data_IF_572477613411
#
_entry.id   IF_572477613411
#
_cell.length_a   1.000
_cell.length_b   1.000
_cell.length_c   1.000
_cell.angle_alpha   90.00
_cell.angle_beta   90.00
_cell.angle_gamma   90.00
#
_symmetry.space_group_name_H-M   'P 1'
#
loop_
_entity.id
_entity.type
_entity.pdbx_description
1 polymer ?
#
# COMPACT_ATOMS: atom_id res chain seq x y z
N UNK A 1 -15.02 -11.39 9.26
CA UNK A 1 -14.65 -9.66 8.63
C UNK A 1 -15.35 -9.55 7.77
N UNK A 2 -15.58 -8.60 7.08
CA UNK A 2 -16.91 -7.53 6.26
C UNK A 2 -15.81 -6.25 5.26
N UNK A 3 -16.04 -7.63 4.15
CA UNK A 3 -15.29 -6.75 2.92
C UNK A 3 -16.54 -6.69 1.89
N UNK A 4 -16.66 -5.74 0.85
CA UNK A 4 -17.40 -5.31 -0.05
C UNK A 4 -17.27 -6.48 -1.15
N UNK A 5 -18.75 -6.66 -1.97
CA UNK A 5 -18.20 -7.46 -2.91
C UNK A 5 -17.23 -7.11 -4.32
N UNK A 6 -16.55 -7.88 -4.28
CA UNK A 6 -15.14 -7.64 -5.68
C UNK A 6 -16.72 -7.35 -6.89
N UNK A 7 -16.16 -6.04 -7.91
CA UNK A 7 -16.95 -5.91 -8.70
C UNK A 7 -16.82 -7.30 -9.80
N UNK A 8 -17.34 -7.18 -10.88
CA UNK A 8 -17.75 -8.21 -11.77
C UNK A 8 -16.71 -7.78 -12.77
N UNK A 9 -15.89 -8.82 -12.91
CA UNK A 9 -14.78 -8.74 -14.66
C UNK A 9 -15.78 -8.70 -15.29
N UNK A 10 -15.19 -7.52 -16.59
CA UNK A 10 -15.27 -7.31 -17.57
C UNK A 10 -14.73 -8.56 -18.47
N UNK A 11 -15.64 -8.53 -19.82
CA UNK A 11 -14.92 -9.72 -21.16
C UNK A 11 -13.70 -9.35 -21.01
N UNK A 12 -12.93 -10.24 -21.89
CA UNK A 12 -11.60 -9.70 -22.22
C UNK A 12 -11.65 -8.33 -23.30
N UNK A 13 -10.79 -7.26 -23.05
CA UNK A 13 -10.98 -5.86 -24.49
C UNK A 13 -11.42 -6.08 -25.84
N UNK A 14 -10.81 -7.67 -26.60
CA UNK A 14 -11.13 -7.66 -27.77
C UNK A 14 -12.96 -7.72 -28.26
N UNK A 15 -13.62 -8.04 -26.68
CA UNK A 15 -14.87 -8.01 -27.00
C UNK A 15 -15.87 -6.42 -26.47
N UNK A 16 -14.93 -5.75 -26.98
CA UNK A 16 -15.60 -4.33 -26.63
C UNK A 16 -14.96 -3.17 -27.76
N UNK A 17 -15.88 -2.23 -27.69
CA UNK A 17 -15.84 -1.43 -29.32
C UNK A 17 -14.73 -0.50 -28.66
N UNK A 18 -13.82 -0.01 -29.91
CA UNK A 18 -12.75 1.16 -29.91
C UNK A 18 -13.27 2.40 -30.49
N UNK A 19 -13.04 3.27 -29.91
CA UNK A 19 -13.75 4.80 -30.67
C UNK A 19 -12.44 5.49 -31.06
N UNK A 20 -12.84 6.20 -31.98
CA UNK A 20 -11.82 7.78 -32.31
C UNK A 20 -11.43 8.44 -30.97
N UNK A 21 -10.30 8.93 -30.73
CA UNK A 21 -9.66 9.59 -29.43
C UNK A 21 -10.28 8.88 -28.07
N UNK A 22 -10.48 7.93 -27.80
CA UNK A 22 -10.43 7.11 -26.75
C UNK A 22 -9.51 5.90 -27.01
N UNK A 23 -9.13 5.21 -26.03
CA UNK A 23 -8.71 4.00 -26.05
C UNK A 23 -9.07 3.13 -24.77
N UNK A 24 -10.26 2.89 -25.47
CA UNK A 24 -11.31 2.08 -24.72
C UNK A 24 -10.75 0.69 -24.26
N UNK A 25 -10.65 -0.32 -25.48
CA UNK A 25 -10.07 -1.66 -25.03
C UNK A 25 -8.59 -1.38 -24.01
N UNK A 26 -7.82 -0.30 -24.20
CA UNK A 26 -6.87 -0.30 -22.85
C UNK A 26 -7.69 0.08 -21.71
N UNK A 27 -8.25 0.59 -21.44
CA UNK A 27 -9.50 1.08 -20.42
C UNK A 27 -10.10 -0.17 -19.99
N UNK A 28 -10.35 -0.64 -20.47
CA UNK A 28 -11.20 -2.41 -20.22
C UNK A 28 -10.18 -3.13 -19.88
N UNK A 29 -8.89 -3.35 -20.13
CA UNK A 29 -7.53 -4.40 -19.82
C UNK A 29 -7.62 -3.51 -18.26
N UNK A 30 -7.56 -2.39 -17.62
CA UNK A 30 -7.11 -1.61 -16.95
C UNK A 30 -8.14 -2.21 -15.64
N UNK A 31 -9.03 -2.18 -15.70
CA UNK A 31 -10.52 -2.31 -15.53
C UNK A 31 -10.22 -4.16 -14.48
N UNK A 32 -9.69 -4.76 -15.35
CA UNK A 32 -10.11 -6.37 -15.36
C UNK A 32 -8.65 -6.18 -14.25
N UNK A 33 -7.43 -5.40 -14.85
CA UNK A 33 -6.33 -5.80 -13.98
C UNK A 33 -6.14 -5.71 -12.50
N UNK A 34 -7.34 -3.93 -12.28
CA UNK A 34 -7.65 -3.81 -11.00
C UNK A 34 -8.54 -4.60 -10.50
N UNK A 35 -9.54 -5.54 -11.06
CA UNK A 35 -10.45 -6.53 -10.41
C UNK A 35 -9.62 -7.60 -9.85
N UNK A 36 -8.28 -7.89 -10.52
CA UNK A 36 -7.81 -9.32 -10.65
C UNK A 36 -6.77 -8.71 -9.29
N UNK A 37 -6.27 -7.80 -9.33
CA UNK A 37 -5.44 -6.70 -8.16
C UNK A 37 -6.36 -7.25 -6.97
N UNK A 38 -7.36 -6.52 -7.23
CA UNK A 38 -8.38 -6.55 -5.57
C UNK A 38 -8.42 -7.75 -5.14
N UNK A 39 -8.96 -8.78 -6.24
CA UNK A 39 -9.38 -10.29 -5.74
C UNK A 39 -7.97 -10.70 -5.11
N UNK A 40 -6.72 -10.62 -5.53
CA UNK A 40 -5.52 -11.51 -4.89
C UNK A 40 -5.46 -10.87 -3.79
N UNK A 41 -5.81 -9.34 -3.57
CA UNK A 41 -5.74 -8.87 -1.92
C UNK A 41 -6.89 -9.36 -0.72
N UNK A 42 -8.03 -9.54 -1.58
CA UNK A 42 -8.83 -10.17 -0.76
C UNK A 42 -8.85 -11.17 -0.47
N UNK A 43 -7.96 -11.80 -1.08
CA UNK A 43 -7.58 -13.61 -0.58
C UNK A 43 -6.67 -13.51 0.24
N UNK A 44 -5.77 -12.68 -0.26
CA UNK A 44 -4.57 -12.23 1.13
C UNK A 44 -5.37 -11.71 2.03
N UNK A 45 -6.25 -11.13 2.40
CA UNK A 45 -6.96 -10.12 3.25
C UNK A 45 -7.12 -11.74 4.08
N UNK A 46 -8.33 -12.57 3.70
CA UNK A 46 -8.91 -13.87 4.40
C UNK A 46 -7.78 -14.10 4.97
N UNK A 47 -7.09 -14.82 4.43
CA UNK A 47 -6.23 -15.53 4.72
C UNK A 47 -4.88 -14.96 5.99
N UNK A 48 -4.76 -13.38 6.23
CA UNK A 48 -4.25 -12.93 7.14
C UNK A 48 -5.49 -12.77 8.21
N UNK A 49 -6.42 -13.05 8.63
CA UNK A 49 -7.56 -12.82 9.38
C UNK A 49 -7.05 -14.09 10.41
N UNK A 50 -7.09 -13.92 11.61
CA UNK A 50 -6.77 -14.71 12.92
C UNK A 50 -7.51 -16.23 12.35
N UNK A 51 -9.24 -15.93 12.11
CA UNK A 51 -10.46 -16.73 12.51
C UNK A 51 -10.69 -17.68 11.51
N UNK A 52 -9.86 -17.60 10.38
CA UNK A 52 -9.48 -18.91 9.78
C UNK A 52 -8.90 -19.70 10.19
N UNK A 53 -7.86 -19.66 11.25
CA UNK A 53 -7.50 -20.78 11.77
C UNK A 53 -7.67 -21.65 12.73
N UNK A 54 -7.97 -22.79 12.89
CA UNK A 54 -7.97 -23.78 14.07
C UNK A 54 -6.88 -24.49 14.46
N UNK A 55 -6.81 -24.16 15.98
CA UNK A 55 -5.70 -24.97 16.39
C UNK A 55 -4.67 -25.24 15.88
N UNK A 56 -4.24 -23.58 15.61
CA UNK A 56 -2.66 -23.28 14.35
C UNK A 56 -1.74 -22.81 15.84
N UNK A 57 -0.81 -23.48 16.51
CA UNK A 57 0.37 -22.59 16.74
C UNK A 57 0.41 -20.92 16.83
N UNK A 58 0.54 -20.38 18.21
CA UNK A 58 0.43 -18.84 17.94
C UNK A 58 1.39 -18.10 17.03
N UNK A 59 2.91 -18.93 17.03
CA UNK A 59 3.61 -18.58 16.82
C UNK A 59 3.77 -18.79 15.29
N UNK A 60 3.19 -19.76 14.41
CA UNK A 60 3.02 -20.13 13.17
C UNK A 60 2.26 -19.44 12.47
N UNK A 61 0.99 -19.17 13.24
CA UNK A 61 -0.21 -18.23 13.28
C UNK A 61 0.24 -16.92 12.81
N UNK A 62 1.07 -16.36 13.54
CA UNK A 62 1.82 -14.63 13.37
C UNK A 62 2.75 -14.81 11.83
N UNK A 63 3.24 -15.95 11.57
CA UNK A 63 4.05 -15.98 10.21
C UNK A 63 3.25 -16.24 9.07
N UNK A 64 2.34 -16.73 9.03
CA UNK A 64 1.39 -16.95 8.23
C UNK A 64 0.57 -15.84 7.69
N UNK A 65 0.23 -15.52 8.87
CA UNK A 65 -0.59 -14.11 8.86
C UNK A 65 0.41 -13.00 8.25
N UNK A 66 1.39 -12.33 9.00
CA UNK A 66 2.29 -11.70 8.32
C UNK A 66 2.70 -11.58 7.21
N UNK A 67 3.04 -13.09 6.25
CA UNK A 67 2.99 -13.63 4.98
C UNK A 67 1.80 -12.75 4.13
N UNK A 68 0.31 -13.18 4.74
CA UNK A 68 -0.28 -12.96 3.73
C UNK A 68 -0.61 -11.24 3.73
N UNK A 69 -0.41 -10.55 5.48
CA UNK A 69 -0.79 -9.59 5.68
C UNK A 69 0.56 -7.97 4.56
N UNK A 70 1.54 -9.13 4.18
CA UNK A 70 2.67 -8.48 3.25
C UNK A 70 2.25 -8.50 1.80
N UNK A 71 1.30 -9.53 1.63
CA UNK A 71 1.02 -9.16 0.04
C UNK A 71 -0.52 -8.63 -0.18
N UNK A 72 -1.02 -8.80 0.49
CA UNK A 72 -2.09 -7.38 0.79
C UNK A 72 -2.18 -6.12 0.58
N UNK A 73 -1.00 -5.87 1.51
CA UNK A 73 -0.59 -4.21 1.42
C UNK A 73 0.01 -4.13 -0.09
N UNK A 74 0.73 -4.96 -0.50
CA UNK A 74 1.35 -4.85 -1.86
C UNK A 74 -0.32 -4.43 -3.09
N UNK A 75 -0.57 -5.27 -3.01
CA UNK A 75 -1.91 -5.48 -3.94
C UNK A 75 -2.74 -4.56 -3.90
N UNK A 76 -3.28 -4.27 -2.39
CA UNK A 76 -3.86 -2.70 -2.23
C UNK A 76 -3.20 -1.67 -3.01
N UNK A 77 -1.89 -1.22 -2.67
CA UNK A 77 -1.24 0.26 -2.84
C UNK A 77 -1.44 0.13 -4.47
N UNK A 78 -1.23 -1.29 -5.17
CA UNK A 78 -0.75 -1.18 -6.58
C UNK A 78 -2.62 -0.90 -6.83
N UNK A 79 -3.64 -1.25 -6.64
CA UNK A 79 -5.11 -1.23 -7.05
C UNK A 79 -5.18 0.82 -7.07
N UNK A 80 -4.85 1.74 -6.41
CA UNK A 80 -4.84 2.86 -6.84
C UNK A 80 -4.19 3.43 -8.07
N UNK A 81 -3.10 3.06 -8.05
CA UNK A 81 -1.91 3.45 -9.26
C UNK A 81 -2.89 2.11 -10.48
N UNK A 82 -3.30 1.72 -10.52
CA UNK A 82 -4.25 0.63 -11.72
C UNK A 82 -5.34 1.39 -12.02
N UNK A 83 -6.29 1.77 -11.30
CA UNK A 83 -7.27 3.02 -11.30
C UNK A 83 -7.17 4.42 -11.53
N UNK A 84 -6.31 5.17 -11.43
CA UNK A 84 -5.76 6.00 -12.19
C UNK A 84 -5.39 5.89 -13.78
N UNK A 85 -5.01 4.47 -14.10
CA UNK A 85 -4.52 4.33 -15.51
C UNK A 85 -5.95 4.18 -16.28
N UNK A 86 -6.95 3.61 -15.87
CA UNK A 86 -8.29 3.72 -16.65
C UNK A 86 -8.62 4.84 -17.30
N UNK A 87 -9.20 6.24 -16.65
CA UNK A 87 -9.34 7.40 -17.15
C UNK A 87 -8.02 7.94 -17.79
N UNK A 88 -6.79 7.19 -17.70
CA UNK A 88 -5.81 7.63 -18.36
C UNK A 88 -5.59 7.30 -19.99
N UNK A 89 -5.81 5.59 -20.21
CA UNK A 89 -5.99 5.59 -21.35
C UNK A 89 -7.45 5.80 -22.13
N UNK A 90 -8.69 5.50 -21.33
CA UNK A 90 -10.03 5.81 -21.61
C UNK A 90 -10.21 7.25 -22.79
N UNK A 91 -9.52 8.39 -21.99
CA UNK A 91 -9.40 9.19 -22.53
C UNK A 91 -8.03 10.05 -23.01
N UNK A 92 -7.28 9.07 -23.51
CA UNK A 92 -5.65 9.89 -23.79
C UNK A 92 -5.37 10.52 -23.08
N UNK A 93 -5.42 10.82 -22.34
CA UNK A 93 -4.35 11.76 -21.12
C UNK A 93 -3.57 12.16 -21.37
N UNK A 94 -2.53 10.96 -21.49
CA UNK A 94 -1.05 11.01 -21.82
C UNK A 94 -0.84 12.15 -23.30
N UNK A 95 -1.96 11.77 -23.88
CA UNK A 95 -1.36 12.74 -25.18
C UNK A 95 -1.72 14.43 -24.98
N UNK A 96 -2.02 14.79 -23.93
CA UNK A 96 -2.35 15.97 -23.60
C UNK A 96 -1.09 16.95 -23.21
N UNK A 97 -0.03 15.53 -22.73
CA UNK A 97 1.47 16.14 -22.28
C UNK A 97 2.12 15.98 -22.77
N UNK A 98 2.29 15.23 -24.54
CA UNK A 98 3.11 15.63 -25.37
C UNK A 98 3.08 16.28 -26.27
N UNK A 99 4.44 16.60 -27.44
CA UNK A 99 4.26 17.65 -28.05
C UNK A 99 3.15 18.16 -28.49
N UNK A 100 2.43 19.63 -28.51
CA UNK A 100 1.67 20.03 -28.93
C UNK A 100 0.07 19.66 -28.16
N UNK A 101 0.33 19.06 -27.01
CA UNK A 101 -1.38 18.63 -26.10
C UNK A 101 -0.89 20.21 -25.24
N UNK A 102 -2.23 20.37 -24.40
CA UNK A 102 -2.73 21.48 -23.96
C UNK A 102 -1.73 21.55 -22.67
N UNK A 103 -1.37 20.37 -22.04
CA UNK A 103 -0.62 20.02 -20.87
C UNK A 103 1.02 20.34 -20.82
N UNK A 104 1.57 19.71 -22.13
CA UNK A 104 2.66 19.87 -22.88
C UNK A 104 3.79 21.18 -22.12
N UNK A 105 4.59 21.45 -21.47
CA UNK A 105 5.40 22.18 -21.00
C UNK A 105 6.71 22.48 -22.03
N UNK A 106 7.06 23.21 -22.60
CA UNK A 106 7.97 23.34 -24.04
C UNK A 106 8.90 23.52 -23.54
N UNK A 107 9.13 24.16 -22.16
CA UNK A 107 10.71 24.64 -21.65
C UNK A 107 10.76 22.99 -21.07
N UNK A 108 10.47 22.37 -21.17
CA UNK A 108 10.89 20.76 -20.06
C UNK A 108 11.06 19.52 -20.83
N UNK A 109 9.77 19.46 -21.12
CA UNK A 109 9.89 18.40 -22.63
C UNK A 109 10.28 18.27 -23.50
N UNK A 110 10.49 16.90 -24.14
CA UNK A 110 11.91 16.71 -25.25
C UNK A 110 10.91 16.18 -26.06
N UNK A 111 11.30 15.90 -27.49
CA UNK A 111 9.92 15.28 -28.38
C UNK A 111 10.68 13.75 -28.08
N UNK A 112 11.98 13.13 -27.65
CA UNK A 112 12.10 11.86 -27.70
C UNK A 112 10.97 10.94 -26.47
N UNK A 113 10.42 12.28 -25.56
CA UNK A 113 9.81 11.50 -24.72
C UNK A 113 8.38 11.58 -25.26
N UNK A 114 7.86 11.82 -26.35
CA UNK A 114 6.39 12.00 -26.83
C UNK A 114 6.36 10.22 -27.11
N UNK A 115 4.97 9.84 -26.45
CA UNK A 115 4.34 8.83 -26.61
C UNK A 115 3.54 8.81 -28.26
N UNK A 116 4.18 7.61 -29.12
CA UNK A 116 3.45 7.65 -30.47
C UNK A 116 2.57 6.54 -30.51
N UNK A 117 1.08 6.64 -30.59
CA UNK A 117 0.31 5.64 -30.17
C UNK A 117 0.61 4.46 -31.26
N UNK A 118 0.53 2.94 -31.16
CA UNK A 118 0.96 2.27 -32.02
C UNK A 118 2.33 1.60 -32.38
N UNK A 119 3.56 2.70 -31.70
CA UNK A 119 4.68 2.33 -31.85
C UNK A 119 4.79 1.33 -31.05
N UNK A 120 6.09 0.66 -30.70
CA UNK A 120 6.18 -0.60 -30.03
C UNK A 120 6.90 -0.01 -29.22
N UNK A 121 5.59 -0.84 -27.89
CA UNK A 121 6.41 -0.23 -26.67
C UNK A 121 5.28 0.47 -25.89
N UNK A 122 4.68 1.41 -27.03
CA UNK A 122 3.99 2.73 -26.38
C UNK A 122 3.40 2.68 -25.23
N UNK A 123 2.38 1.65 -24.94
CA UNK A 123 1.21 1.30 -24.38
C UNK A 123 2.33 1.31 -22.89
N UNK A 124 3.32 0.76 -22.50
CA UNK A 124 4.23 0.67 -20.87
C UNK A 124 5.04 1.88 -21.12
N UNK A 125 5.53 2.32 -22.09
CA UNK A 125 5.38 4.06 -21.95
C UNK A 125 4.62 5.14 -21.42
N UNK A 126 3.36 5.12 -21.98
CA UNK A 126 1.99 5.63 -21.94
C UNK A 126 2.07 5.22 -19.94
N UNK A 127 1.83 3.63 -19.67
CA UNK A 127 1.29 3.91 -18.22
C UNK A 127 2.89 4.34 -17.09
N UNK A 128 3.99 3.88 -17.53
CA UNK A 128 5.15 4.75 -16.60
C UNK A 128 4.98 5.97 -16.36
N UNK A 129 4.73 6.86 -17.46
CA UNK A 129 3.99 8.69 -17.63
C UNK A 129 2.56 8.68 -16.82
N UNK A 130 1.49 7.69 -16.69
CA UNK A 130 0.57 7.71 -15.60
C UNK A 130 1.14 8.14 -14.36
N UNK A 131 0.60 9.66 -13.85
CA UNK A 131 0.76 10.65 -12.95
C UNK A 131 -0.49 10.87 -12.01
N UNK A 132 -0.46 11.04 -10.72
CA UNK A 132 -1.88 11.27 -9.88
C UNK A 132 -1.78 12.36 -10.39
N UNK A 133 -0.89 13.13 -10.37
CA UNK A 133 -1.47 15.01 -10.71
C UNK A 133 -1.90 15.48 -12.27
N UNK A 134 -1.52 14.49 -13.06
CA UNK A 134 -1.65 14.58 -14.22
C UNK A 134 -2.91 14.52 -14.76
N UNK A 135 -3.34 13.18 -14.14
CA UNK A 135 -4.38 12.77 -14.28
C UNK A 135 -5.88 13.31 -13.48
N UNK A 136 -5.14 14.00 -12.03
CA UNK A 136 -6.63 15.00 -11.82
C UNK A 136 -6.39 16.26 -12.73
N UNK A 137 -5.11 17.20 -12.92
CA UNK A 137 -5.75 18.35 -13.54
C UNK A 137 -6.40 18.16 -14.87
N UNK A 138 -6.40 16.92 -15.59
CA UNK A 138 -7.25 16.84 -16.84
C UNK A 138 -8.50 16.96 -16.46
N UNK A 139 -8.72 16.07 -15.39
CA UNK A 139 -10.30 15.52 -15.00
C UNK A 139 -10.71 16.96 -14.46
N UNK A 140 -10.06 18.00 -13.51
CA UNK A 140 -10.71 19.00 -13.09
C UNK A 140 -10.72 20.02 -14.08
N UNK A 141 -10.37 19.83 -15.07
CA UNK A 141 -10.17 21.16 -16.39
C UNK A 141 -11.31 20.83 -17.34
N UNK A 142 -12.19 19.36 -17.40
CA UNK A 142 -13.09 19.04 -18.15
C UNK A 142 -14.00 19.70 -17.51
N UNK A 143 -15.36 19.82 -18.45
CA UNK A 143 -16.14 20.61 -18.12
C UNK A 143 -17.85 19.77 -17.89
N UNK A 144 -17.26 18.42 -17.87
CA UNK A 144 -18.04 17.26 -17.39
C UNK A 144 -18.02 17.06 -16.01
N UNK A 145 -19.44 17.30 -15.32
CA UNK A 145 -19.52 17.15 -13.92
C UNK A 145 -18.98 15.84 -13.19
N UNK A 146 -19.35 15.35 -14.01
CA UNK A 146 -18.96 13.40 -13.48
C UNK A 146 -17.59 13.18 -13.69
N UNK A 147 -16.54 14.10 -14.69
CA UNK A 147 -15.22 13.80 -14.25
C UNK A 147 -14.31 14.57 -12.93
N UNK A 148 -14.93 16.07 -12.97
CA UNK A 148 -14.55 16.87 -11.76
C UNK A 148 -14.99 15.85 -10.89
N UNK A 149 -16.66 15.29 -10.38
CA UNK A 149 -16.33 14.46 -9.25
C UNK A 149 -15.67 13.22 -9.16
N UNK A 150 -15.34 12.53 -9.99
CA UNK A 150 -13.95 11.23 -10.04
C UNK A 150 -13.31 12.45 -9.57
N UNK A 151 -12.18 12.70 -9.86
CA UNK A 151 -10.90 13.87 -9.83
C UNK A 151 -11.47 13.98 -7.80
N UNK A 152 -12.65 14.57 -7.52
CA UNK A 152 -12.65 14.88 -6.19
C UNK A 152 -12.40 13.32 -5.28
N UNK A 153 -13.09 12.11 -6.05
CA UNK A 153 -13.29 11.24 -5.38
C UNK A 153 -11.67 10.65 -5.48
N UNK A 154 -10.63 10.34 -6.17
CA UNK A 154 -9.45 10.45 -6.30
C UNK A 154 -8.38 11.22 -4.84
N UNK A 155 -8.90 12.55 -4.97
CA UNK A 155 -8.22 13.51 -3.81
C UNK A 155 -8.66 12.91 -2.74
N UNK A 156 -10.00 12.95 -2.14
CA UNK A 156 -10.04 12.20 -0.73
C UNK A 156 -9.76 11.12 -0.66
N UNK A 157 -9.65 9.79 -1.43
CA UNK A 157 -9.48 8.29 -1.21
C UNK A 157 -8.05 9.21 -1.23
N UNK A 158 -6.88 9.78 -1.76
CA UNK A 158 -5.69 10.01 -1.20
C UNK A 158 -5.51 10.87 0.09
N UNK A 159 -5.52 11.71 0.13
CA UNK A 159 -5.70 12.42 1.43
C UNK A 159 -6.26 11.34 2.90
N UNK A 160 -7.53 10.67 2.44
CA UNK A 160 -7.91 10.23 3.55
C UNK A 160 -7.25 8.74 3.51
N UNK A 161 -6.57 8.01 2.75
CA UNK A 161 -6.02 6.26 2.79
C UNK A 161 -4.61 6.10 2.28
N UNK A 162 -3.98 7.43 1.73
CA UNK A 162 -2.86 7.15 0.91
C UNK A 162 -1.62 8.19 1.87
N UNK A 163 -2.11 9.69 2.16
CA UNK A 163 -1.10 10.76 2.47
C UNK A 163 -2.23 11.33 3.80
N UNK A 164 -2.20 10.43 4.60
CA UNK A 164 -2.68 11.22 6.50
C UNK A 164 -1.99 10.96 7.18
N UNK A 165 -1.68 12.48 7.80
CA UNK A 165 -0.77 12.81 9.35
C UNK A 165 -1.05 11.97 10.02
N UNK A 166 -2.70 12.28 10.29
CA UNK A 166 -3.67 11.65 11.68
C UNK A 166 -3.54 10.45 11.75
N UNK A 167 -3.50 9.47 11.00
CA UNK A 167 -3.33 7.75 11.02
C UNK A 167 -2.41 7.59 11.62
N UNK A 168 -1.54 6.50 12.43
CA UNK A 168 -0.38 5.88 12.56
C UNK A 168 0.56 6.07 11.15
N UNK A 169 -0.26 4.87 10.29
CA UNK A 169 0.21 4.42 9.33
C UNK A 169 -0.78 4.49 8.35
N UNK A 170 -0.64 4.06 7.16
CA UNK A 170 -1.56 4.08 5.70
C UNK A 170 -1.43 2.25 4.78
N UNK A 171 -1.07 2.05 4.38
CA UNK A 171 -1.36 0.71 3.18
C UNK A 171 -0.21 1.36 2.54
N UNK A 172 -0.18 2.78 2.06
CA UNK A 172 1.21 3.36 1.33
C UNK A 172 1.99 3.73 1.78
N UNK A 173 2.42 3.71 3.11
CA UNK A 173 3.37 4.02 4.06
C UNK A 173 3.93 2.21 4.28
N UNK A 174 3.47 1.38 4.73
CA UNK A 174 3.42 0.14 4.86
C UNK A 174 3.99 -0.38 3.34
N UNK A 175 3.49 -0.37 2.42
CA UNK A 175 4.17 -0.38 1.04
C UNK A 175 5.58 0.12 1.28
N UNK A 176 5.68 0.99 1.60
CA UNK A 176 6.55 1.87 0.90
C UNK A 176 8.14 1.10 2.09
N UNK A 177 7.59 0.99 3.32
CA UNK A 177 8.52 0.35 4.42
C UNK A 177 8.77 -0.79 3.59
N UNK A 178 8.22 -1.67 3.24
CA UNK A 178 7.94 -3.13 2.60
C UNK A 178 9.06 -3.02 1.08
N UNK A 179 9.58 -2.18 0.33
CA UNK A 179 10.00 -1.61 -0.48
C UNK A 179 11.19 -1.54 0.02
N UNK A 180 11.37 -0.42 0.57
CA UNK A 180 12.79 -0.09 1.24
C UNK A 180 13.73 -0.79 2.08
N UNK A 181 12.92 -1.54 3.08
CA UNK A 181 13.40 -2.32 4.39
C UNK A 181 13.14 -3.77 4.16
N UNK A 182 12.34 -4.05 3.35
CA UNK A 182 12.10 -5.56 3.18
C UNK A 182 11.34 -6.31 3.75
N UNK A 183 10.89 -4.97 5.14
CA UNK A 183 10.30 -5.82 6.32
C UNK A 183 9.11 -4.92 6.55
N UNK A 184 8.12 -5.09 7.37
CA UNK A 184 7.10 -4.70 8.27
C UNK A 184 7.26 -4.75 9.96
N UNK A 185 8.23 -3.82 10.50
CA UNK A 185 8.12 -3.86 12.24
C UNK A 185 6.89 -4.19 12.57
N UNK A 186 6.40 -5.47 13.65
CA UNK A 186 4.98 -5.90 14.01
C UNK A 186 5.20 -6.29 14.87
N UNK A 187 4.38 -5.81 16.18
CA UNK A 187 4.26 -6.05 17.40
C UNK A 187 4.33 -7.01 18.44
N UNK A 188 3.64 -8.67 17.53
CA UNK A 188 3.76 -9.59 17.83
C UNK A 188 5.23 -10.39 17.31
N UNK A 189 5.98 -9.96 16.87
CA UNK A 189 7.32 -10.16 16.81
C UNK A 189 8.58 -9.49 17.41
N UNK A 190 7.72 -8.50 18.15
CA UNK A 190 8.75 -8.17 19.17
C UNK A 190 9.02 -8.36 20.64
N UNK A 191 9.79 -9.10 20.98
CA UNK A 191 10.37 -9.52 22.39
C UNK A 191 10.68 -8.50 23.18
N UNK A 192 9.96 -7.60 24.19
CA UNK A 192 11.37 -6.73 24.97
C UNK A 192 12.19 -7.12 26.03
N UNK A 193 13.41 -6.37 26.39
CA UNK A 193 13.85 -6.77 27.38
C UNK A 193 13.30 -7.00 28.19
N UNK A 194 13.58 -8.15 29.27
CA UNK A 194 12.88 -8.33 30.85
C UNK A 194 14.12 -8.55 31.40
N UNK A 195 13.94 -7.03 32.71
CA UNK A 195 14.89 -6.77 33.16
C UNK A 195 14.37 -6.74 34.68
N UNK A 196 15.34 -7.65 35.41
CA UNK A 196 14.78 -7.65 36.82
C UNK A 196 16.20 -7.45 38.19
N UNK A 197 15.77 -6.78 38.54
CA UNK A 197 16.61 -6.37 39.55
C UNK A 197 16.39 -7.50 40.99
N UNK A 198 17.27 -7.67 41.26
CA UNK A 198 17.30 -9.13 42.99
C UNK A 198 17.66 -7.38 44.23
N UNK A 199 16.37 -6.84 44.92
CA UNK A 199 16.40 -6.40 45.72
C UNK A 199 16.09 -6.91 47.13
N UNK A 200 17.11 -7.19 47.59
CA UNK A 200 16.96 -7.80 49.63
C UNK A 200 16.69 -9.13 48.80
N UNK A 201 17.39 -9.84 48.30
CA UNK A 201 16.73 -11.32 47.69
C UNK A 201 15.02 -11.69 47.11
N UNK A 202 14.53 -10.89 46.98
CA UNK A 202 13.38 -10.56 46.40
C UNK A 202 13.56 -10.36 44.51
N UNK A 203 13.18 -10.98 43.51
CA UNK A 203 13.69 -10.99 42.37
C UNK A 203 12.63 -9.80 42.18
N UNK A 204 12.47 -8.32 41.80
CA UNK A 204 11.54 -7.45 41.08
C UNK A 204 11.68 -7.13 39.52
N UNK A 205 10.40 -8.11 38.68
CA UNK A 205 10.35 -7.39 37.64
C UNK A 205 9.82 -6.00 37.25
N UNK A 206 10.41 -5.05 36.89
CA UNK A 206 10.43 -3.58 36.54
C UNK A 206 9.37 -3.53 35.48
N UNK A 207 9.06 -4.26 35.03
CA UNK A 207 7.66 -4.07 33.84
C UNK A 207 6.44 -4.25 34.41
N UNK A 208 6.74 -5.39 35.34
CA UNK A 208 5.26 -5.72 36.34
C UNK A 208 5.29 -4.75 37.47
N UNK A 209 5.62 -3.74 37.69
CA UNK A 209 6.00 -2.79 38.87
C UNK A 209 5.44 -1.39 38.37
N UNK A 210 5.70 -1.38 36.50
CA UNK A 210 5.77 0.09 35.83
C UNK A 210 6.68 1.19 36.36
N UNK A 211 7.83 0.35 36.85
CA UNK A 211 9.26 1.30 37.18
C UNK A 211 9.88 1.40 35.88
N UNK A 212 10.61 2.71 36.04
CA UNK A 212 11.13 2.75 35.00
C UNK A 212 12.82 3.11 35.48
N UNK A 213 13.78 2.41 34.86
CA UNK A 213 15.40 2.53 35.02
C UNK A 213 15.90 3.48 34.15
N UNK A 214 16.88 4.31 34.58
CA UNK A 214 17.87 5.28 33.59
C UNK A 214 18.98 4.76 34.32
N UNK A 215 19.54 4.72 33.69
CA UNK A 215 21.30 4.50 33.65
C UNK A 215 22.33 4.97 32.69
N UNK A 216 22.88 5.82 33.35
CA UNK A 216 23.49 6.69 32.80
C UNK A 216 24.98 7.05 32.79
N UNK A 217 26.26 6.43 31.77
CA UNK A 217 27.39 6.08 32.07
C UNK A 217 28.34 7.26 31.40
N UNK A 218 29.31 7.92 31.79
CA UNK A 218 30.71 8.25 31.16
C UNK A 218 30.91 7.37 29.89
N UNK A 219 31.77 7.66 29.16
CA UNK A 219 32.77 6.73 28.59
C UNK A 219 33.73 7.97 28.18
N UNK A 220 35.30 7.10 27.87
CA UNK A 220 36.07 7.49 27.61
C UNK A 220 37.24 6.73 26.40
N UNK A 221 37.87 7.97 25.65
CA UNK A 221 38.75 7.36 25.27
C UNK A 221 39.64 6.52 25.58
N UNK A 222 39.87 5.50 24.92
CA UNK A 222 41.24 3.98 25.45
C UNK A 222 42.32 4.37 25.30
N UNK A 223 42.83 5.30 24.78
CA UNK A 223 44.45 6.30 24.74
C UNK A 223 44.85 6.78 25.56
N UNK A 224 43.97 8.21 25.24
CA UNK A 224 44.03 9.37 26.09
C UNK A 224 42.87 9.40 27.22
N UNK A 225 42.18 8.43 27.98
CA UNK A 225 41.93 8.76 29.17
C UNK A 225 40.53 9.50 28.79
N UNK A 226 40.90 10.65 27.95
CA UNK A 226 39.61 12.10 27.96
C UNK A 226 38.47 11.39 28.02
N UNK A 227 37.43 12.00 28.92
CA UNK A 227 35.58 11.77 28.78
C UNK A 227 35.49 12.39 26.95
N UNK A 228 34.50 11.36 26.44
CA UNK A 228 34.26 11.71 25.26
C UNK A 228 32.48 12.14 25.58
N UNK A 229 31.96 11.60 26.44
CA UNK A 229 30.54 12.11 26.51
C UNK A 229 29.84 10.78 27.12
N UNK A 230 28.64 10.89 27.08
CA UNK A 230 27.21 10.16 28.00
C UNK A 230 26.76 9.08 27.25
N UNK A 231 26.60 7.71 27.79
CA UNK A 231 25.53 6.50 27.50
C UNK A 231 24.74 6.75 27.98
N UNK A 232 22.99 6.41 27.72
CA UNK A 232 22.23 6.79 28.57
C UNK A 232 21.22 5.40 28.06
N UNK A 233 20.92 4.46 29.04
CA UNK A 233 19.66 3.56 28.62
C UNK A 233 18.80 3.87 29.58
N UNK A 234 17.34 3.57 28.68
CA UNK A 234 16.54 3.95 29.59
C UNK A 234 15.50 2.56 29.52
N UNK A 235 14.96 2.09 30.98
CA UNK A 235 14.15 0.85 30.32
C UNK A 235 12.94 1.31 30.29
N UNK A 236 12.21 2.28 30.23
CA UNK A 236 10.85 2.45 29.45
C UNK A 236 10.90 2.33 28.52
N UNK A 237 12.15 2.55 27.57
CA UNK A 237 12.27 2.61 25.98
C UNK A 237 12.58 1.11 25.41
N UNK A 238 13.11 0.13 26.12
CA UNK A 238 13.50 -1.34 25.79
C UNK A 238 15.09 -1.08 26.16
N UNK A 239 15.67 -0.53 26.67
CA UNK A 239 16.75 0.03 27.31
C UNK A 239 17.61 0.09 25.65
N UNK A 240 17.08 0.54 24.76
CA UNK A 240 17.49 1.41 24.10
C UNK A 240 18.52 2.49 24.56
N UNK A 241 19.58 2.63 23.45
CA UNK A 241 20.79 3.26 23.66
C UNK A 241 21.15 4.65 22.82
N UNK A 242 20.94 5.76 23.85
CA UNK A 242 21.19 7.51 23.58
C UNK A 242 22.76 7.39 24.02
N UNK A 243 23.31 8.34 22.86
CA UNK A 243 24.64 8.32 23.21
C UNK A 243 24.75 10.51 23.19
N UNK A 244 25.06 10.51 24.04
CA UNK A 244 25.38 12.22 24.05
C UNK A 244 26.77 12.41 23.80
N UNK A 245 27.72 12.67 22.77
CA UNK A 245 28.83 13.10 22.48
C UNK A 245 28.98 14.68 23.33
N UNK A 246 30.49 14.85 24.10
CA UNK A 246 30.92 16.32 24.13
C UNK A 246 31.25 17.16 23.27
N UNK A 247 30.63 16.60 21.94
CA UNK A 247 30.67 17.31 20.42
C UNK A 247 29.52 18.53 20.20
N UNK A 248 28.30 17.78 21.15
CA UNK A 248 27.04 18.16 21.03
C UNK A 248 26.73 17.60 20.10
N UNK A 249 26.73 16.48 19.15
CA UNK A 249 26.11 15.55 18.61
C UNK A 249 25.58 14.43 19.72
N UNK A 250 24.22 13.59 19.18
CA UNK A 250 23.48 12.99 19.96
C UNK A 250 22.71 12.16 18.85
N UNK A 251 23.51 10.74 19.73
CA UNK A 251 22.27 9.52 18.79
C UNK A 251 21.42 9.34 19.90
N UNK A 252 20.32 9.31 19.06
CA UNK A 252 19.18 9.01 20.09
C UNK A 252 19.16 7.46 19.39
N UNK A 253 18.48 6.70 19.99
CA UNK A 253 18.52 4.94 20.13
C UNK A 253 17.42 4.42 19.55
N UNK A 254 16.21 5.28 20.02
CA UNK A 254 14.83 5.35 19.16
C UNK A 254 14.97 5.29 17.63
N UNK A 255 15.69 5.67 16.75
CA UNK A 255 16.30 5.68 15.42
C UNK A 255 16.91 4.38 15.05
N UNK A 256 17.01 3.41 15.84
CA UNK A 256 17.22 2.30 15.73
C UNK A 256 16.37 1.54 15.48
N UNK A 257 15.54 1.36 16.79
CA UNK A 257 13.99 0.86 16.75
C UNK A 257 12.74 2.06 17.30
N UNK A 258 12.06 1.91 16.59
CA UNK A 258 11.29 3.58 17.13
C UNK A 258 10.16 1.94 17.31
N UNK A 259 10.09 2.23 19.18
CA UNK A 259 9.11 1.37 19.75
C UNK A 259 7.21 1.76 19.52
N UNK A 260 7.22 3.49 18.66
CA UNK A 260 5.63 3.87 18.67
C UNK A 260 5.37 3.51 17.13
N UNK A 261 6.19 3.07 16.66
CA UNK A 261 6.14 2.94 15.27
C UNK A 261 5.78 1.23 15.05
N UNK A 262 5.36 0.80 15.93
CA UNK A 262 5.04 -1.04 16.23
C UNK A 262 3.45 -0.94 16.13
N UNK A 263 3.10 -1.33 14.77
CA UNK A 263 2.06 -2.04 14.63
C UNK A 263 1.76 -3.36 14.64
N UNK A 264 0.34 -3.54 15.25
CA UNK A 264 0.01 -5.23 15.37
C UNK A 264 -0.59 -4.94 14.17
N UNK A 265 -0.41 -6.58 13.77
CA UNK A 265 -1.04 -7.47 12.78
C UNK A 265 -2.53 -7.37 13.00
N UNK A 266 -3.59 -7.11 13.81
CA UNK A 266 -4.41 -6.77 13.62
C UNK A 266 -5.11 -5.29 13.20
N UNK A 267 -4.35 -4.35 13.65
CA UNK A 267 -4.38 -2.83 13.70
C UNK A 267 -4.09 -2.79 12.19
N UNK A 268 -3.33 -3.61 11.52
CA UNK A 268 -3.06 -3.48 9.48
C UNK A 268 -3.75 -3.95 9.61
N UNK A 269 -4.54 -4.81 9.50
CA UNK A 269 -5.80 -5.24 9.19
C UNK A 269 -7.15 -4.94 8.60
N UNK A 270 -7.19 -4.30 9.61
CA UNK A 270 -8.54 -3.35 10.08
C UNK A 270 -8.14 -2.22 8.90
N UNK A 271 -6.67 -1.36 8.70
CA UNK A 271 -6.58 -0.32 7.73
C UNK A 271 -6.66 -0.79 6.66
N UNK A 272 -6.27 -1.87 6.31
CA UNK A 272 -6.41 -2.61 5.19
C UNK A 272 -7.67 -2.92 4.51
N UNK A 273 -8.83 -3.43 5.39
CA UNK A 273 -10.63 -3.63 4.74
C UNK A 273 -10.87 -2.40 4.67
N UNK A 274 -10.27 -1.38 5.47
CA UNK A 274 -11.30 0.11 4.99
C UNK A 274 -10.10 0.39 3.74
N UNK A 275 -9.31 0.78 3.92
CA UNK A 275 -8.80 0.65 2.63
C UNK A 275 -9.78 -0.14 0.95
N UNK A 276 -9.91 -1.22 1.12
CA UNK A 276 -10.22 -1.76 0.51
C UNK A 276 -11.93 -1.68 -0.04
N UNK A 277 -12.34 -1.42 1.12
CA UNK A 277 -14.07 -0.95 1.22
C UNK A 277 -14.13 -0.08 0.58
N UNK A 278 -13.08 1.31 0.39
CA UNK A 278 -13.49 2.35 0.15
C UNK A 278 -12.64 2.75 -1.48
N UNK A 279 -12.05 1.64 -1.86
CA UNK A 279 -11.29 1.90 -3.01
C UNK A 279 -11.96 1.04 -3.88
N UNK A 280 -13.08 0.37 -3.99
CA UNK A 280 -14.22 -0.06 -4.58
C UNK A 280 -15.22 0.70 -4.95
N UNK A 281 -15.52 1.96 -3.73
CA UNK A 281 -16.26 3.35 -4.35
C UNK A 281 -15.83 4.19 -4.98
N UNK A 282 -14.18 3.99 -5.42
CA UNK A 282 -13.61 5.13 -5.97
C UNK A 282 -14.15 4.45 -7.69
N UNK A 283 -13.22 2.70 -7.30
CA UNK A 283 -14.25 2.52 -8.99
C UNK A 283 -15.57 2.64 -9.46
N UNK A 284 -16.81 2.33 -8.18
CA UNK A 284 -17.66 2.45 -8.65
C UNK A 284 -17.78 3.72 -9.08
N UNK A 285 -17.42 5.15 -8.97
CA UNK A 285 -17.37 6.08 -9.35
C UNK A 285 -16.83 6.45 -10.97
N UNK A 286 -15.59 5.67 -10.95
CA UNK A 286 -14.88 6.04 -12.33
C UNK A 286 -15.76 4.92 -13.40
N UNK A 287 -16.46 4.10 -12.93
CA UNK A 287 -17.24 3.05 -13.41
C UNK A 287 -18.31 3.27 -14.56
N UNK A 288 -19.29 4.10 -13.27
CA UNK A 288 -20.03 5.36 -13.76
C UNK A 288 -19.78 6.42 -14.66
N UNK A 289 -18.54 6.60 -15.10
CA UNK A 289 -17.67 7.58 -15.80
C UNK A 289 -17.61 7.35 -17.44
N UNK A 290 -17.47 6.30 -17.12
CA UNK A 290 -17.00 5.68 -18.23
C UNK A 290 -17.46 4.40 -18.88
N UNK A 291 -18.35 3.52 -18.23
CA UNK A 291 -19.70 2.92 -18.78
C UNK A 291 -20.84 2.88 -19.94
N UNK A 292 -20.54 4.04 -20.01
CA UNK A 292 -21.65 4.39 -21.47
C UNK A 292 -20.74 4.38 -22.54
N UNK A 293 -19.21 4.36 -22.66
CA UNK A 293 -18.57 4.40 -23.88
C UNK A 293 -18.24 2.57 -23.71
N UNK A 294 -18.53 1.89 -22.63
CA UNK A 294 -17.99 0.23 -22.81
C UNK A 294 -19.07 -0.30 -23.15
N UNK A 295 -19.14 -0.32 -25.12
CA UNK A 295 -20.21 -1.13 -25.78
C UNK A 295 -19.22 -2.32 -26.35
N UNK A 296 -20.06 -3.21 -26.44
CA UNK A 296 -19.40 -4.27 -27.03
C UNK A 296 -19.64 -4.54 -28.77
N UNK A 297 -18.36 -4.64 -29.13
CA UNK A 297 -18.20 -5.15 -30.13
C UNK A 297 -19.11 -6.01 -30.83
N UNK A 298 -20.33 -5.31 -32.08
CA UNK A 298 -20.99 -6.13 -32.83
C UNK A 298 -20.76 -7.44 -33.67
N UNK A 299 -19.59 -7.40 -33.94
CA UNK A 299 -19.10 -8.73 -34.26
C UNK A 299 -18.56 -9.84 -33.52
N UNK A 300 -18.87 -9.47 -32.14
CA UNK A 300 -18.23 -10.63 -30.64
C UNK A 300 -19.39 -11.22 -30.48
N UNK A 301 -19.25 -12.75 -30.73
CA UNK A 301 -20.23 -13.44 -29.88
C UNK A 301 -19.97 -13.02 -28.45
N UNK A 302 -21.11 -13.07 -27.53
CA UNK A 302 -20.69 -13.13 -25.78
C UNK A 302 -20.32 -14.63 -25.85
N UNK A 303 -19.07 -15.18 -25.14
CA UNK A 303 -18.78 -16.48 -24.95
C UNK A 303 -19.71 -17.56 -24.34
N UNK A 304 -19.66 -18.29 -24.30
CA UNK A 304 -20.27 -19.19 -23.63
C UNK A 304 -19.52 -19.54 -22.22
N UNK A 305 -20.14 -19.09 -21.26
CA UNK A 305 -18.66 -19.40 -20.20
C UNK A 305 -19.52 -20.63 -19.52
N UNK A 306 -18.19 -21.51 -20.11
CA UNK A 306 -18.63 -23.00 -19.17
C UNK A 306 -18.32 -22.84 -17.75
N UNK A 307 -19.26 -23.26 -16.92
CA UNK A 307 -19.09 -23.48 -15.94
C UNK A 307 -17.53 -23.96 -15.29
N UNK A 308 -17.09 -22.72 -14.49
CA UNK A 308 -15.45 -23.73 -13.98
C UNK A 308 -15.62 -24.30 -13.01
N UNK A 309 -14.98 -25.33 -12.66
CA UNK A 309 -14.54 -26.24 -11.52
C UNK A 309 -14.36 -24.85 -10.21
N UNK A 310 -15.20 -25.56 -9.62
CA UNK A 310 -14.66 -24.33 -8.01
C UNK A 310 -14.06 -25.32 -7.45
N UNK A 311 -12.88 -24.46 -6.99
CA UNK A 311 -11.34 -25.04 -6.33
C UNK A 311 -11.96 -24.78 -4.31
N UNK A 312 -11.69 -25.48 -3.53
CA UNK A 312 -11.81 -25.12 -2.44
C UNK A 312 -10.20 -24.68 -2.05
N UNK A 313 -10.17 -23.50 -1.59
CA UNK A 313 -8.68 -22.81 -1.50
C UNK A 313 -8.49 -23.48 0.10
N UNK A 314 -9.51 -23.98 1.03
CA UNK A 314 -9.14 -24.32 2.42
C UNK A 314 -7.92 -25.43 2.39
N UNK A 315 -8.20 -26.47 1.21
CA UNK A 315 -7.60 -27.73 1.10
C UNK A 315 -6.32 -27.23 1.55
N UNK A 316 -5.62 -26.26 0.90
CA UNK A 316 -4.13 -25.84 0.90
C UNK A 316 -3.74 -25.20 1.75
N UNK A 317 -4.65 -24.20 2.31
CA UNK A 317 -4.13 -22.96 3.68
C UNK A 317 -4.95 -23.78 5.03
N UNK A 318 -5.71 -24.01 5.09
CA UNK A 318 -6.40 -23.89 6.76
C UNK A 318 -6.30 -25.79 7.31
N UNK A 319 -5.79 -26.65 6.96
CA UNK A 319 -5.50 -27.90 7.28
C UNK A 319 -4.07 -28.36 7.29
N UNK A 320 -3.32 -27.28 7.70
CA UNK A 320 -2.11 -27.58 8.60
C UNK A 320 -2.29 -28.04 10.18
N UNK A 321 -1.68 -29.46 10.48
CA UNK A 321 -1.69 -30.08 11.46
C UNK A 321 -0.63 -30.09 11.75
#
# INVERSE_FOLDING_TARGET
MNLKDIPKKLLGPEYYMEYENKDVRLSVSKINDFIETLGDSAVSLIYSNKEEYHNVDNRLLNIIRRIHTRHAIIDLNNCFDILLQVPWFHYRIWKEYNTGGKYCNSKTHKRKYDIIRNSKGWVNKAEKSCDYDKVLKYLNDCEDIKLKSLANSFENFNKEFRFNEHKSYTVRELANQLKHRHNIKLREFYEPYNFNLNMNGVNVNLKERNLGAEICTNFYDEETGNDCGKIILKYKDDLIVDIEYLSGEKFYGKDLLDLTALCSIDEVIEEMIDYYNHIIDVYNQLYNVVKDDILMNPVMKKPEVRTTREYNLDEFFKNIK
#
